data_IF_894867610237
#
_entry.id   IF_894867610237
#
_cell.length_a   1.000
_cell.length_b   1.000
_cell.length_c   1.000
_cell.angle_alpha   90.00
_cell.angle_beta   90.00
_cell.angle_gamma   90.00
#
_symmetry.space_group_name_H-M   'P 1'
#
loop_
_entity.id
_entity.type
_entity.pdbx_description
1 polymer ?
#
# COMPACT_ATOMS: atom_id res chain seq x y z
N UNK A 1 -4.49 -23.77 -14.70
CA UNK A 1 -4.12 -22.51 -14.53
C UNK A 1 -2.74 -22.26 -14.48
N UNK A 2 -2.08 -22.73 -14.82
CA UNK A 2 -0.08 -22.15 -15.95
C UNK A 2 -0.83 -21.66 -16.84
N UNK A 3 -0.17 -20.17 -17.00
CA UNK A 3 -0.53 -19.50 -18.31
C UNK A 3 -1.24 -18.07 -18.04
N UNK A 4 -0.94 -17.41 -17.10
CA UNK A 4 -1.67 -16.00 -17.36
C UNK A 4 -0.81 -15.07 -16.78
N UNK A 5 -0.63 -13.96 -17.91
CA UNK A 5 0.84 -12.92 -17.94
C UNK A 5 -0.31 -11.87 -17.67
N UNK A 6 -0.31 -12.11 -16.04
CA UNK A 6 -1.03 -10.54 -15.41
C UNK A 6 0.09 -9.14 -15.50
N UNK A 7 0.28 -8.17 -15.43
CA UNK A 7 0.66 -6.69 -15.49
C UNK A 7 0.42 -6.52 -14.21
N UNK A 8 -0.27 -6.13 -14.30
CA UNK A 8 -1.15 -5.48 -12.56
C UNK A 8 -2.65 -6.05 -11.85
N UNK A 9 -2.07 -5.81 -10.57
CA UNK A 9 -3.05 -6.06 -9.95
C UNK A 9 -3.75 -4.80 -9.29
N UNK A 10 -5.17 -5.22 -8.81
CA UNK A 10 -6.08 -4.46 -7.65
C UNK A 10 -6.67 -4.58 -7.42
N UNK A 11 -6.28 -4.18 -5.72
CA UNK A 11 -6.89 -4.53 -4.60
C UNK A 11 -8.15 -3.99 -4.35
N UNK A 12 -9.31 -4.75 -4.12
CA UNK A 12 -10.75 -4.31 -3.97
C UNK A 12 -11.08 -4.61 -2.95
N UNK A 13 -12.23 -3.92 -2.13
CA UNK A 13 -12.79 -3.86 -1.15
C UNK A 13 -14.53 -3.99 -1.71
N UNK A 14 -15.52 -4.48 -0.93
CA UNK A 14 -17.17 -4.95 -1.62
C UNK A 14 -17.73 -3.35 -1.60
N UNK A 15 -17.30 -2.37 -1.01
CA UNK A 15 -17.73 -1.43 -1.10
C UNK A 15 -17.34 -0.39 -2.20
N UNK A 16 -15.51 -1.04 -2.79
CA UNK A 16 -15.17 -0.16 -3.86
C UNK A 16 -16.11 -0.38 -5.30
N UNK A 17 -15.78 1.36 -5.39
CA UNK A 17 -16.55 1.51 -7.40
C UNK A 17 -15.99 1.51 -8.21
N UNK A 18 -15.56 1.25 -9.44
CA UNK A 18 -14.67 1.34 -10.27
C UNK A 18 -14.96 2.61 -11.28
N UNK A 19 -14.08 3.59 -11.17
CA UNK A 19 -14.86 4.73 -11.74
C UNK A 19 -14.22 4.68 -13.42
N UNK A 20 -13.90 3.87 -13.81
CA UNK A 20 -13.36 4.22 -15.51
C UNK A 20 -13.61 3.06 -15.98
N UNK A 21 -14.14 2.87 -17.05
CA UNK A 21 -13.83 1.68 -17.69
C UNK A 21 -12.84 1.09 -18.12
N UNK A 22 -12.83 -0.28 -18.24
CA UNK A 22 -11.57 -1.32 -18.34
C UNK A 22 -10.59 -0.39 -19.33
N UNK A 23 -11.10 -0.25 -20.71
CA UNK A 23 -10.36 0.60 -21.85
C UNK A 23 -8.99 2.05 -21.16
N UNK A 24 -10.19 3.05 -20.11
CA UNK A 24 -9.36 3.68 -19.95
C UNK A 24 -8.15 3.17 -18.22
N UNK A 25 -8.88 2.21 -17.82
CA UNK A 25 -7.55 1.58 -16.62
C UNK A 25 -6.03 1.35 -17.70
N UNK A 26 -6.89 0.09 -18.84
CA UNK A 26 -5.11 0.08 -19.84
C UNK A 26 -4.75 0.74 -20.31
N UNK A 27 -5.24 1.99 -20.39
CA UNK A 27 -4.65 3.28 -20.96
C UNK A 27 -3.75 4.14 -20.25
N UNK A 28 -3.83 3.97 -18.67
CA UNK A 28 -3.66 3.81 -17.35
C UNK A 28 -2.24 3.16 -16.89
N UNK A 29 -2.68 2.00 -16.77
CA UNK A 29 -1.18 0.63 -16.89
C UNK A 29 -0.42 0.76 -18.10
N UNK A 30 -0.77 1.13 -19.27
CA UNK A 30 0.42 1.44 -20.10
C UNK A 30 1.30 2.20 -19.54
N UNK A 31 0.57 3.42 -19.65
CA UNK A 31 1.28 5.34 -18.82
C UNK A 31 2.56 4.74 -18.09
N UNK A 32 1.99 3.82 -16.89
CA UNK A 32 2.50 3.27 -16.13
C UNK A 32 3.97 2.59 -16.02
N UNK A 33 3.54 2.00 -16.71
CA UNK A 33 5.25 1.12 -17.61
C UNK A 33 5.66 -0.05 -16.54
N UNK A 34 4.91 -0.50 -15.61
CA UNK A 34 5.19 -1.39 -14.73
C UNK A 34 5.31 -0.90 -13.20
N UNK A 35 4.92 0.38 -12.93
CA UNK A 35 5.26 1.36 -11.66
C UNK A 35 4.03 1.02 -10.89
N UNK A 36 4.79 1.00 -9.62
CA UNK A 36 3.37 0.91 -8.18
C UNK A 36 2.55 2.06 -7.95
N UNK A 37 1.37 1.65 -8.41
CA UNK A 37 0.71 3.07 -7.10
C UNK A 37 -0.03 2.80 -6.09
N UNK A 38 0.72 3.54 -5.08
CA UNK A 38 0.08 2.73 -3.64
C UNK A 38 0.39 4.30 -3.10
N UNK A 39 -0.60 5.41 -2.11
CA UNK A 39 -0.21 6.27 -1.31
C UNK A 39 -0.01 5.92 -0.57
N UNK A 40 1.66 6.63 -0.25
CA UNK A 40 2.12 6.30 1.34
C UNK A 40 2.13 7.74 1.95
N UNK A 41 1.50 7.76 3.01
CA UNK A 41 1.56 8.66 4.17
C UNK A 41 2.51 8.91 5.13
N UNK A 42 2.81 9.67 5.35
CA UNK A 42 4.14 9.74 6.45
C UNK A 42 3.08 9.19 7.86
N UNK A 43 3.68 7.96 8.71
CA UNK A 43 2.97 7.51 9.85
C UNK A 43 3.03 9.07 10.64
N UNK A 44 1.78 9.33 11.22
CA UNK A 44 1.41 10.27 11.99
C UNK A 44 2.47 10.57 12.62
N UNK A 45 3.10 11.62 13.12
CA UNK A 45 3.90 11.85 14.48
C UNK A 45 3.32 11.01 15.45
N UNK A 46 3.80 10.20 15.98
CA UNK A 46 3.29 8.97 16.86
C UNK A 46 3.24 8.97 18.28
N UNK A 47 1.78 8.81 18.68
CA UNK A 47 1.47 8.41 19.97
C UNK A 47 1.23 7.43 19.69
N UNK A 48 1.24 6.11 19.20
CA UNK A 48 1.51 5.02 18.53
C UNK A 48 2.97 4.33 19.26
N UNK A 49 4.10 5.18 19.57
CA UNK A 49 4.93 4.62 20.34
C UNK A 49 5.01 5.19 21.98
N UNK A 50 3.95 6.07 22.25
CA UNK A 50 3.43 6.02 23.42
C UNK A 50 2.45 4.73 24.03
N UNK A 51 1.73 4.07 23.11
CA UNK A 51 0.91 3.04 23.24
C UNK A 51 1.98 1.63 24.12
N UNK A 52 1.75 1.20 25.09
CA UNK A 52 2.11 0.30 25.62
C UNK A 52 2.65 -0.83 25.67
N UNK A 53 2.29 -0.87 24.32
CA UNK A 53 2.19 -2.10 23.79
C UNK A 53 3.28 -3.48 23.88
N UNK A 54 3.57 -3.87 24.88
CA UNK A 54 4.68 -5.47 25.61
C UNK A 54 5.33 -5.87 24.66
N UNK A 55 4.98 -5.93 23.15
CA UNK A 55 5.13 -6.84 21.84
C UNK A 55 5.33 -6.36 20.65
N UNK A 56 5.18 -4.93 20.21
CA UNK A 56 5.64 -4.26 19.32
C UNK A 56 7.22 -4.20 19.26
N UNK A 57 7.54 -3.88 20.20
CA UNK A 57 9.19 -3.91 20.43
C UNK A 57 9.98 -4.58 19.81
N UNK A 58 9.23 -6.17 20.05
CA UNK A 58 10.13 -7.98 19.50
C UNK A 58 9.93 -7.36 17.98
N UNK A 59 9.13 -7.05 17.37
CA UNK A 59 9.35 -6.90 15.68
C UNK A 59 10.35 -5.88 15.12
N UNK A 60 10.78 -4.84 15.80
CA UNK A 60 11.28 -4.07 15.71
C UNK A 60 11.31 -3.30 14.43
N UNK A 61 9.73 -2.85 14.56
CA UNK A 61 9.47 -1.86 13.78
C UNK A 61 9.18 -0.47 13.85
N UNK A 62 9.54 -0.24 15.12
CA UNK A 62 9.79 1.23 15.91
C UNK A 62 11.69 1.62 14.94
N UNK A 63 11.68 2.75 14.97
CA UNK A 63 12.46 3.47 14.32
C UNK A 63 13.46 3.78 15.31
N UNK A 64 14.77 3.17 15.27
CA UNK A 64 15.65 3.25 16.65
C UNK A 64 16.25 4.78 17.40
N UNK A 65 16.08 5.90 16.55
CA UNK A 65 16.48 7.17 16.09
C UNK A 65 15.18 8.57 16.67
N UNK A 66 14.57 8.01 17.58
CA UNK A 66 13.04 8.81 18.08
C UNK A 66 13.64 9.84 19.03
N UNK A 67 14.70 9.27 19.67
CA UNK A 67 15.04 10.03 20.94
C UNK A 67 15.63 11.21 20.76
N UNK A 68 15.18 12.55 21.15
CA UNK A 68 15.60 14.12 21.14
C UNK A 68 14.89 13.81 22.83
#
# INVERSE_FOLDING_TARGET
IRGKNWKYIIYQQNHDIIIKTNAEIGQIFETMGGANDIEFSLCPIDDRCDIPEKNLGKLGLCPKNLNK
#
